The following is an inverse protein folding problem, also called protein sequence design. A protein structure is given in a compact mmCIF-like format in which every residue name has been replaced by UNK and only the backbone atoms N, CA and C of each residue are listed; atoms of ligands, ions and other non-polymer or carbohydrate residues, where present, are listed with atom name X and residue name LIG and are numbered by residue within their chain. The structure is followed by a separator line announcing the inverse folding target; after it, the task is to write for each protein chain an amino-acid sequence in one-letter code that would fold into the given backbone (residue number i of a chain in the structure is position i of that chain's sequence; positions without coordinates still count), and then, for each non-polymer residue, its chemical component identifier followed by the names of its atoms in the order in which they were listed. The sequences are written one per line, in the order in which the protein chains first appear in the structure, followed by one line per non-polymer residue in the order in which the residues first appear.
data_IF_450477914623
#
_entry.id   IF_450477914623
#
_cell.length_a   1.000
_cell.length_b   1.000
_cell.length_c   1.000
_cell.angle_alpha   90.00
_cell.angle_beta   90.00
_cell.angle_gamma   90.00
#
_symmetry.space_group_name_H-M   'P 1'
#
loop_
_entity.id
_entity.type
_entity.pdbx_description
1 polymer ?
#
# COMPACT_ATOMS: atom_id res chain seq x y z
N UNK A 1 37.55 -7.63 34.13
CA UNK A 1 38.60 -6.83 34.08
C UNK A 1 38.03 -5.75 33.21
N UNK A 2 38.78 -4.55 32.78
CA UNK A 2 37.93 -3.09 32.36
C UNK A 2 38.25 -3.53 30.82
N UNK A 3 38.81 -4.36 30.50
CA UNK A 3 38.91 -4.91 28.96
C UNK A 3 37.82 -6.17 28.60
N UNK A 4 38.15 -6.29 29.83
CA UNK A 4 36.41 -7.44 29.35
C UNK A 4 35.36 -6.77 29.12
N UNK A 5 34.81 -5.63 30.40
CA UNK A 5 33.86 -4.68 29.94
C UNK A 5 33.51 -3.96 29.06
N UNK A 6 34.52 -4.00 28.09
CA UNK A 6 35.08 -2.85 26.89
C UNK A 6 34.52 -3.88 25.77
N UNK A 7 35.35 -5.11 26.14
CA UNK A 7 34.75 -5.83 24.89
C UNK A 7 33.48 -6.35 24.68
N UNK A 8 32.82 -6.34 25.96
CA UNK A 8 30.92 -6.58 26.03
C UNK A 8 30.43 -5.83 25.23
N UNK A 9 30.74 -4.20 25.85
CA UNK A 9 30.14 -3.04 25.08
C UNK A 9 30.02 -2.98 23.82
N UNK A 10 31.05 -3.23 23.32
CA UNK A 10 31.51 -3.03 21.55
C UNK A 10 30.31 -4.24 21.22
N UNK A 11 30.36 -5.67 21.54
CA UNK A 11 29.53 -6.56 21.29
C UNK A 11 27.89 -6.18 20.93
N UNK A 12 27.66 -5.42 21.96
CA UNK A 12 26.28 -5.08 22.51
C UNK A 12 26.45 -3.91 21.61
N UNK A 13 26.65 -3.08 21.18
CA UNK A 13 26.98 -1.95 20.26
C UNK A 13 26.49 -2.60 18.54
N UNK A 14 27.16 -4.10 18.55
CA UNK A 14 27.64 -4.21 17.32
C UNK A 14 26.29 -5.06 16.82
N UNK A 15 26.13 -6.09 18.00
CA UNK A 15 24.49 -5.99 17.85
C UNK A 15 23.30 -5.50 17.27
N UNK A 16 23.14 -4.66 18.24
CA UNK A 16 22.67 -3.21 18.51
C UNK A 16 22.46 -2.40 16.80
N UNK A 17 23.49 -2.38 16.11
CA UNK A 17 23.64 -1.79 14.80
C UNK A 17 22.97 -2.74 13.80
N UNK A 18 23.09 -4.25 13.99
CA UNK A 18 23.03 -5.37 13.05
C UNK A 18 21.45 -4.96 13.19
N UNK A 19 20.87 -5.33 14.07
CA UNK A 19 19.28 -5.21 14.45
C UNK A 19 18.72 -3.99 13.62
N UNK A 20 18.97 -2.81 13.78
CA UNK A 20 18.76 -2.09 13.17
C UNK A 20 18.87 -2.09 11.42
N UNK A 21 19.98 -2.37 10.82
CA UNK A 21 20.42 -2.54 9.59
C UNK A 21 19.23 -3.42 9.80
N UNK A 22 19.39 -4.80 9.92
CA UNK A 22 18.13 -5.54 9.30
C UNK A 22 16.94 -5.15 9.19
N UNK A 23 16.17 -4.42 10.54
CA UNK A 23 14.92 -3.72 10.54
C UNK A 23 14.75 -2.83 9.27
N UNK A 24 15.98 -2.03 8.94
CA UNK A 24 15.71 -1.16 7.52
C UNK A 24 15.81 -1.71 6.37
N UNK A 25 16.14 -2.53 6.10
CA UNK A 25 16.35 -3.60 4.93
C UNK A 25 15.34 -4.30 4.46
N UNK A 26 14.34 -5.02 5.89
CA UNK A 26 13.31 -5.40 5.77
C UNK A 26 12.47 -4.82 5.32
N UNK A 27 12.15 -3.11 5.68
CA UNK A 27 10.91 -1.92 5.59
C UNK A 27 11.38 -1.54 4.34
N UNK A 28 12.58 -1.86 3.82
CA UNK A 28 12.87 -1.80 2.08
C UNK A 28 12.51 -2.37 1.30
N UNK A 29 12.44 -3.97 1.56
CA UNK A 29 11.93 -5.11 0.79
C UNK A 29 10.74 -5.25 0.73
N UNK A 30 9.68 -4.37 1.53
CA UNK A 30 7.58 -4.48 1.78
C UNK A 30 7.16 -3.51 0.59
N UNK A 31 6.85 -4.04 -0.13
CA UNK A 31 5.96 -3.23 -1.31
C UNK A 31 5.50 -2.06 -0.50
N UNK A 32 5.27 -1.14 -1.40
CA UNK A 32 4.96 0.18 -0.91
C UNK A 32 3.52 0.43 -1.61
N UNK A 33 2.50 0.88 -0.32
CA UNK A 33 1.12 1.09 -0.98
C UNK A 33 0.79 2.96 -0.66
N UNK A 34 -0.09 2.97 -1.94
CA UNK A 34 -1.08 4.32 -0.99
C UNK A 34 -2.01 3.41 -0.83
N UNK A 35 -3.28 4.41 -0.29
CA UNK A 35 -4.12 3.91 0.33
C UNK A 35 -5.58 5.04 -0.44
N UNK A 36 -6.28 5.16 -1.49
CA UNK A 36 -6.94 5.76 -1.76
C UNK A 36 -8.64 5.66 -1.34
N UNK A 37 -9.22 6.60 -0.97
CA UNK A 37 -10.50 6.21 -0.02
C UNK A 37 -11.05 7.11 1.12
N UNK A 38 -11.94 8.36 0.15
CA UNK A 38 -12.51 9.30 0.92
C UNK A 38 -13.17 9.27 2.43
N UNK A 39 -13.29 7.90 2.85
CA UNK A 39 -13.59 7.78 4.43
C UNK A 39 -12.57 7.76 5.25
N UNK A 40 -12.25 8.26 5.88
CA UNK A 40 -10.57 8.61 7.36
C UNK A 40 -10.94 7.46 8.18
N UNK A 41 -11.52 6.75 8.30
CA UNK A 41 -11.83 5.73 9.14
C UNK A 41 -10.96 4.60 8.69
N UNK A 42 -11.81 4.53 7.11
CA UNK A 42 -11.21 3.20 6.40
C UNK A 42 -9.54 3.30 5.68
N UNK A 43 -8.81 4.41 6.01
CA UNK A 43 -7.99 5.13 5.38
C UNK A 43 -7.11 4.28 6.93
N UNK A 44 -7.13 5.22 7.85
CA UNK A 44 -6.67 4.24 9.04
C UNK A 44 -6.63 2.81 9.76
N UNK A 45 -8.17 2.41 9.57
CA UNK A 45 -8.09 1.04 9.94
C UNK A 45 -7.55 0.37 8.68
N UNK A 46 -7.07 0.37 7.09
CA UNK A 46 -6.65 -0.56 6.39
C UNK A 46 -4.85 -0.11 6.27
N UNK A 47 -4.74 1.22 6.92
CA UNK A 47 -2.87 1.35 6.65
C UNK A 47 -2.83 0.67 8.36
N UNK A 48 -3.18 0.73 9.62
CA UNK A 48 -2.68 -0.63 10.22
C UNK A 48 -2.64 -1.66 9.81
N UNK A 49 -3.73 -2.49 9.10
CA UNK A 49 -3.78 -3.78 8.73
C UNK A 49 -2.55 -4.21 8.03
N UNK A 50 -2.63 -3.29 6.81
CA UNK A 50 -1.29 -3.46 6.08
C UNK A 50 -0.09 -3.28 6.38
N UNK A 51 0.50 -2.44 7.25
CA UNK A 51 1.61 -2.60 7.76
C UNK A 51 2.07 -3.93 8.81
N UNK A 52 0.78 -4.07 9.46
CA UNK A 52 0.66 -5.21 9.98
C UNK A 52 1.45 -6.79 9.21
N UNK A 53 0.48 -6.62 8.52
CA UNK A 53 0.74 -7.69 7.12
C UNK A 53 1.65 -7.68 6.15
N UNK A 54 2.94 -6.35 6.22
CA UNK A 54 3.97 -6.80 5.81
C UNK A 54 4.07 -5.75 4.46
N UNK A 55 3.07 -4.86 4.78
CA UNK A 55 3.28 -3.59 3.47
C UNK A 55 3.58 -2.22 4.00
N UNK A 56 4.12 -1.41 3.16
CA UNK A 56 4.56 -0.47 3.63
C UNK A 56 3.48 0.98 3.14
N UNK A 57 2.72 1.13 3.96
CA UNK A 57 2.11 2.05 3.91
C UNK A 57 2.77 3.75 3.64
N UNK A 58 2.58 4.15 2.41
CA UNK A 58 3.54 5.76 2.17
C UNK A 58 2.64 6.62 2.13
N UNK A 59 1.61 6.50 1.71
CA UNK A 59 0.83 7.85 1.69
C UNK A 59 -0.82 7.23 1.56
N UNK A 60 -1.50 8.49 1.86
CA UNK A 60 -3.18 8.42 1.61
C UNK A 60 -3.87 9.42 0.70
N UNK A 61 -4.61 9.27 0.20
CA UNK A 61 -5.08 10.54 -0.48
C UNK A 61 -7.10 9.97 -0.40
N UNK A 62 -7.46 11.64 -0.19
CA UNK A 62 -8.84 11.04 -0.03
C UNK A 62 -9.80 11.36 -1.61
N UNK A 63 -9.12 11.61 -2.79
CA UNK A 63 -9.62 11.68 -3.48
C UNK A 63 -9.32 11.01 -4.96
N UNK A 64 -9.69 11.50 -5.80
CA UNK A 64 -8.83 11.11 -7.23
C UNK A 64 -7.94 12.22 -7.87
N UNK A 65 -8.10 13.56 -7.75
CA UNK A 65 -7.08 14.43 -7.85
C UNK A 65 -5.87 14.15 -6.62
N UNK A 66 -6.33 14.10 -5.94
CA UNK A 66 -5.10 13.54 -4.45
C UNK A 66 -4.44 12.22 -5.02
N UNK A 67 -5.36 11.22 -5.28
CA UNK A 67 -4.56 10.05 -5.80
C UNK A 67 -3.43 10.42 -6.96
N UNK A 68 -3.67 10.66 -7.66
CA UNK A 68 -2.66 11.24 -9.35
C UNK A 68 -1.58 11.92 -8.55
N UNK A 69 -1.64 13.14 -8.05
CA UNK A 69 -0.56 13.64 -7.39
C UNK A 69 -0.02 12.86 -6.41
N UNK A 70 -0.60 12.33 -5.67
CA UNK A 70 0.52 11.39 -4.45
C UNK A 70 1.13 10.41 -5.66
N UNK A 71 0.59 9.53 -6.48
CA UNK A 71 1.26 8.85 -7.68
C UNK A 71 2.36 9.15 -7.75
N UNK A 72 2.50 9.99 -8.69
CA UNK A 72 3.73 11.20 -9.04
C UNK A 72 4.44 11.64 -8.38
N UNK A 73 3.94 12.03 -7.08
CA UNK A 73 5.14 12.10 -5.90
C UNK A 73 5.87 11.19 -5.27
N UNK A 74 4.75 10.24 -4.71
CA UNK A 74 5.50 8.83 -3.93
C UNK A 74 5.88 7.83 -5.11
N UNK A 75 5.62 7.44 -5.54
CA UNK A 75 6.02 6.49 -6.74
C UNK A 75 5.71 5.20 -5.85
N UNK A 76 4.19 5.09 -5.19
CA UNK A 76 4.02 3.67 -5.10
C UNK A 76 4.06 3.14 -5.69
N UNK A 77 4.39 1.48 -5.66
CA UNK A 77 3.97 0.06 -6.25
C UNK A 77 2.63 0.01 -6.01
N UNK A 78 2.19 -0.36 -5.48
CA UNK A 78 0.53 -0.94 -5.11
C UNK A 78 -0.31 0.39 -4.70
N UNK A 79 -1.44 0.90 -5.45
CA UNK A 79 -3.21 1.85 -4.96
C UNK A 79 -3.87 1.09 -4.39
N UNK A 80 -4.15 1.00 -3.71
CA UNK A 80 -5.47 0.53 -3.19
C UNK A 80 -6.74 1.29 -3.55
N UNK A 81 -7.08 1.34 -4.65
CA UNK A 81 -8.36 2.72 -5.21
C UNK A 81 -9.95 2.50 -4.39
N UNK A 82 -9.98 2.72 -3.89
CA UNK A 82 -11.89 3.19 -3.97
C UNK A 82 -12.43 3.40 -5.43
N UNK A 83 -13.27 2.47 -5.60
CA UNK A 83 -14.28 2.89 -7.29
C UNK A 83 -15.01 3.92 -6.71
N UNK A 84 -15.73 4.02 -5.43
CA UNK A 84 -16.49 5.34 -5.21
C UNK A 84 -16.05 6.61 -4.98
N UNK A 85 -14.68 7.91 -5.46
CA UNK A 85 -14.61 8.66 -5.23
C UNK A 85 -15.43 9.69 -5.04
N UNK A 86 -15.20 11.02 -4.40
CA UNK A 86 -15.91 12.32 -4.45
C UNK A 86 -16.13 13.05 -6.00
N UNK A 87 -14.90 13.06 -6.29
CA UNK A 87 -14.83 14.12 -7.70
C UNK A 87 -14.69 13.27 -8.83
N UNK A 88 -13.89 11.63 -8.99
CA UNK A 88 -13.50 11.07 -10.35
C UNK A 88 -14.32 9.73 -9.58
N UNK A 89 -14.63 8.45 -10.89
CA UNK A 89 -14.68 7.51 -11.15
C UNK A 89 -13.68 6.96 -10.42
N UNK A 90 -13.37 6.03 -9.33
CA UNK A 90 -12.58 4.90 -9.25
C UNK A 90 -11.47 4.31 -10.71
N UNK A 91 -12.54 4.07 -11.77
CA UNK A 91 -12.26 3.57 -12.62
C UNK A 91 -11.31 4.02 -13.97
N UNK A 92 -11.88 5.48 -13.74
CA UNK A 92 -11.00 6.76 -14.76
C UNK A 92 -9.76 7.01 -14.26
N UNK A 93 -9.70 7.03 -12.43
CA UNK A 93 -8.42 7.43 -11.90
C UNK A 93 -7.49 5.54 -11.88
N UNK A 94 -7.83 4.71 -12.07
CA UNK A 94 -7.21 3.67 -12.47
C UNK A 94 -6.46 3.39 -14.07
N UNK A 95 -7.76 3.94 -14.66
CA UNK A 95 -7.05 4.44 -16.34
C UNK A 95 -5.78 5.39 -16.38
N UNK A 96 -6.00 6.40 -15.75
CA UNK A 96 -4.81 7.35 -15.74
C UNK A 96 -3.77 6.97 -15.66
N UNK A 97 -3.81 6.09 -13.97
CA UNK A 97 -2.86 5.58 -13.54
C UNK A 97 -1.66 4.74 -14.39
N UNK A 98 -2.52 3.55 -14.91
CA UNK A 98 -1.95 3.15 -15.75
C UNK A 98 -1.11 3.68 -17.26
N UNK A 99 -1.81 4.81 -17.77
CA UNK A 99 -1.42 5.31 -19.19
C UNK A 99 0.36 6.53 -18.18
N UNK A 100 0.13 6.22 -17.23
CA UNK A 100 1.45 6.95 -16.63
C UNK A 100 3.03 6.37 -17.05
N UNK A 101 3.79 7.03 -16.67
CA UNK A 101 5.49 6.72 -16.19
C UNK A 101 5.00 5.79 -15.08
N UNK A 102 6.33 4.76 -14.92
CA UNK A 102 5.94 4.60 -13.68
C UNK A 102 5.09 3.95 -12.76
N UNK A 103 3.89 3.02 -13.99
CA UNK A 103 2.35 2.77 -13.52
C UNK A 103 2.24 1.69 -12.01
N UNK A 104 1.95 2.14 -11.06
CA UNK A 104 1.26 1.62 -10.10
C UNK A 104 0.62 -0.22 -10.74
N UNK A 105 0.52 -0.91 -9.50
CA UNK A 105 0.05 -1.78 -9.41
C UNK A 105 -1.69 -1.46 -8.53
N UNK A 106 -2.78 -1.55 -9.55
CA UNK A 106 -3.84 -1.10 -8.97
C UNK A 106 -4.76 -2.48 -8.94
N UNK A 107 -5.60 -2.11 -7.51
CA UNK A 107 -6.36 -3.28 -6.59
C UNK A 107 -7.28 -2.20 -6.61
N UNK A 108 -8.36 -2.53 -7.27
CA UNK A 108 -10.00 -1.54 -6.55
C UNK A 108 -10.45 -2.13 -5.37
N UNK A 109 -11.41 -1.19 -4.39
CA UNK A 109 -11.70 -1.52 -3.78
C UNK A 109 -13.53 -1.32 -3.67
N UNK A 110 -14.38 -1.72 -3.03
CA UNK A 110 -15.34 -1.16 -2.53
C UNK A 110 -16.13 -1.39 -1.45
N UNK A 111 -16.74 -0.89 -0.86
CA UNK A 111 -18.30 -1.31 0.14
C UNK A 111 -19.12 -2.18 -0.61
N UNK A 112 -19.04 -2.36 -2.00
CA UNK A 112 -19.86 -3.41 -2.91
C UNK A 112 -19.50 -4.39 -2.69
N UNK A 113 -20.29 -5.14 -3.99
CA UNK A 113 -19.59 -6.60 -4.40
C UNK A 113 -19.70 -6.54 -5.53
N UNK A 114 -18.37 -7.27 -6.29
CA UNK A 114 -17.96 -7.57 -7.54
C UNK A 114 -19.36 -7.13 -8.48
N UNK A 115 -20.37 -7.66 -8.08
CA UNK A 115 -21.82 -7.98 -8.69
C UNK A 115 -22.67 -6.73 -9.16
N UNK A 116 -21.95 -5.58 -8.74
CA UNK A 116 -22.76 -4.18 -8.54
C UNK A 116 -21.92 -3.68 -9.69
N UNK A 117 -20.84 -4.37 -10.39
CA UNK A 117 -20.19 -3.06 -11.38
C UNK A 117 -19.79 -4.46 -12.40
N UNK A 118 -20.30 -5.33 -12.35
CA UNK A 118 -20.39 -6.30 -13.38
C UNK A 118 -18.91 -6.40 -14.17
N UNK A 119 -19.29 -6.28 -15.88
CA UNK A 119 -17.94 -6.40 -16.57
C UNK A 119 -17.35 -5.13 -16.76
N UNK A 120 -17.01 -4.28 -15.91
CA UNK A 120 -16.82 -3.04 -15.79
C UNK A 120 -15.28 -3.27 -15.04
N UNK A 121 -15.67 -4.42 -14.20
CA UNK A 121 -14.12 -4.93 -13.14
C UNK A 121 -13.56 -5.87 -14.14
N UNK A 122 -13.53 -6.45 -15.29
CA UNK A 122 -12.72 -7.15 -16.30
C UNK A 122 -11.84 -6.39 -17.52
N UNK A 123 -12.93 -5.37 -17.48
CA UNK A 123 -12.07 -4.12 -18.18
C UNK A 123 -11.16 -3.29 -17.66
N UNK A 124 -11.42 -3.28 -16.60
CA UNK A 124 -10.72 -2.35 -15.76
C UNK A 124 -9.08 -2.35 -16.36
N UNK A 125 -8.31 -1.50 -15.94
CA UNK A 125 -6.63 -1.48 -15.85
C UNK A 125 -6.61 -1.55 -14.52
N UNK A 126 -6.68 -2.60 -13.97
CA UNK A 126 -6.11 -2.73 -12.29
C UNK A 126 -6.07 -4.54 -12.32
N UNK A 127 -5.57 -4.88 -11.24
CA UNK A 127 -5.10 -6.19 -10.96
C UNK A 127 -6.02 -6.90 -10.70
N UNK A 128 -7.11 -6.49 -10.01
CA UNK A 128 -8.29 -6.96 -9.13
C UNK A 128 -8.80 -6.54 -8.50
N UNK A 129 -9.90 -6.93 -8.23
CA UNK A 129 -11.03 -6.35 -6.90
C UNK A 129 -10.88 -6.88 -5.76
N UNK A 130 -11.18 -6.21 -4.83
CA UNK A 130 -11.45 -6.73 -3.34
C UNK A 130 -12.54 -5.70 -2.73
N UNK A 131 -13.64 -6.80 -2.44
CA UNK A 131 -14.79 -6.19 -1.08
C UNK A 131 -14.20 -5.37 0.05
N UNK A 132 -14.23 -4.08 0.59
CA UNK A 132 -13.70 -3.66 1.49
C UNK A 132 -13.58 -5.14 3.04
N UNK A 133 -14.94 -5.49 3.32
CA UNK A 133 -14.47 -6.17 4.26
C UNK A 133 -13.72 -7.61 3.90
N UNK A 134 -13.30 -7.86 2.88
CA UNK A 134 -12.33 -8.63 2.74
C UNK A 134 -10.72 -8.58 2.54
N UNK A 135 -10.73 -7.12 2.58
CA UNK A 135 -9.26 -6.63 2.67
C UNK A 135 -8.49 -7.51 3.59
N UNK A 136 -6.82 -8.21 3.52
CA UNK A 136 -6.06 -8.63 4.24
C UNK A 136 -4.93 -8.47 3.55
N UNK A 137 -3.25 -8.42 4.21
CA UNK A 137 -2.24 -8.84 3.51
C UNK A 137 -2.21 -9.73 2.65
N UNK A 138 -2.66 -11.12 2.89
CA UNK A 138 -2.99 -12.42 1.85
C UNK A 138 -3.25 -12.03 0.93
N UNK A 139 -4.82 -11.35 0.82
CA UNK A 139 -5.97 -11.12 -0.53
C UNK A 139 -5.08 -10.01 -1.18
N UNK A 140 -4.43 -8.69 -0.69
CA UNK A 140 -4.02 -7.92 -1.73
C UNK A 140 -2.44 -8.74 -1.80
N UNK A 141 -1.66 -9.23 -1.52
CA UNK A 141 -0.56 -10.17 -2.13
C UNK A 141 -0.58 -11.09 -3.34
N UNK A 142 -1.65 -11.61 -3.14
CA UNK A 142 -2.13 -13.18 -4.30
C UNK A 142 -2.97 -11.98 -5.65
N UNK A 143 -3.31 -10.42 -5.34
CA UNK A 143 -3.69 -10.09 -6.53
C UNK A 143 -2.19 -8.72 -7.37
N UNK A 144 -1.37 -8.88 -6.60
CA UNK A 144 0.11 -7.76 -6.75
C UNK A 144 1.18 -8.49 -7.29
N UNK A 145 0.95 -10.21 -7.14
CA UNK A 145 1.96 -10.85 -7.67
C UNK A 145 2.32 -10.76 -9.32
#
# INVERSE_FOLDING_TARGET
SVQARESDRARLRLATMRRRASSATIRHMRPTVLIVDDHPAFRESASALLEAEGFAVIGAAADGAEAIAAVERLRPQVVLLDIQLPDLDGFAVAERLAAGPNAPRVVLISSRDAAAYGPRLEAAAARGFLPKRELSGTALAALVR
#
